data_IF_042462921756
#
_entry.id   IF_042462921756
#
_cell.length_a   1.000
_cell.length_b   1.000
_cell.length_c   1.000
_cell.angle_alpha   90.00
_cell.angle_beta   90.00
_cell.angle_gamma   90.00
#
_symmetry.space_group_name_H-M   'P 1'
#
loop_
_entity.id
_entity.type
_entity.pdbx_description
1 polymer ?
#
# COMPACT_ATOMS: atom_id res chain seq x y z
N UNK A 1 -9.49 5.84 -4.51
CA UNK A 1 -8.42 5.73 -4.81
C UNK A 1 -7.75 4.71 -6.08
N UNK A 2 -6.72 5.25 -6.63
CA UNK A 2 -6.29 4.59 -7.39
C UNK A 2 -4.95 3.96 -7.69
N UNK A 3 -4.77 2.39 -8.14
CA UNK A 3 -3.47 2.21 -7.64
C UNK A 3 -3.38 1.10 -8.98
N UNK A 4 -1.84 1.41 -9.74
CA UNK A 4 -1.31 0.73 -10.64
C UNK A 4 -0.01 -0.05 -9.92
N UNK A 5 0.07 -1.47 -10.25
CA UNK A 5 1.95 -1.83 -10.12
C UNK A 5 2.05 -1.83 -11.31
N UNK A 6 3.35 -2.11 -11.63
CA UNK A 6 4.10 -2.05 -12.45
C UNK A 6 5.28 -3.56 -12.15
N UNK A 7 5.43 -4.11 -11.08
CA UNK A 7 6.49 -5.21 -11.25
C UNK A 7 6.78 -4.87 -9.84
N UNK A 8 7.63 -5.14 -8.81
CA UNK A 8 8.69 -5.49 -7.93
C UNK A 8 7.55 -3.86 -6.66
N UNK A 9 8.38 -3.15 -6.52
CA UNK A 9 7.89 -2.12 -5.51
C UNK A 9 7.38 -0.41 -6.81
N UNK A 10 7.59 -0.87 -7.66
CA UNK A 10 7.20 0.05 -8.61
C UNK A 10 5.35 0.17 -8.68
N UNK A 11 4.76 1.51 -8.18
CA UNK A 11 3.82 1.98 -8.25
C UNK A 11 3.18 3.33 -8.55
N UNK A 12 2.27 3.57 -9.43
CA UNK A 12 1.33 4.94 -9.16
C UNK A 12 0.49 4.99 -8.76
N UNK A 13 0.08 5.93 -7.80
CA UNK A 13 -1.03 5.82 -6.76
C UNK A 13 -1.85 7.05 -6.59
N UNK A 14 -2.83 7.37 -7.10
CA UNK A 14 -3.67 8.76 -6.59
C UNK A 14 -4.57 8.45 -5.83
N UNK A 15 -4.47 9.28 -4.43
CA UNK A 15 -4.59 9.35 -3.51
C UNK A 15 -4.96 10.62 -2.71
N UNK A 16 -6.15 10.85 -2.23
CA UNK A 16 -5.89 12.36 -1.64
C UNK A 16 -5.91 13.79 -2.68
N UNK A 17 -6.18 13.48 -3.90
CA UNK A 17 -6.31 14.36 -4.91
C UNK A 17 -4.56 14.19 -5.69
N UNK A 18 -3.79 13.50 -5.02
CA UNK A 18 -2.09 13.78 -5.46
C UNK A 18 -1.87 12.87 -5.95
N UNK A 19 -0.64 12.50 -6.56
CA UNK A 19 -0.25 11.44 -7.58
C UNK A 19 1.08 11.09 -6.96
N UNK A 20 1.30 9.95 -6.44
CA UNK A 20 2.15 9.20 -5.84
C UNK A 20 3.36 8.35 -6.59
N UNK A 21 4.37 8.12 -6.60
CA UNK A 21 4.94 6.92 -7.53
C UNK A 21 6.41 6.66 -6.68
N UNK A 22 5.90 5.36 -6.37
CA UNK A 22 6.95 4.91 -5.59
C UNK A 22 7.84 4.01 -6.66
N UNK A 23 9.18 3.48 -6.32
CA UNK A 23 10.67 3.04 -7.05
C UNK A 23 10.36 2.85 -8.48
N UNK A 24 10.25 4.26 -9.01
CA UNK A 24 10.22 4.41 -10.30
C UNK A 24 11.63 3.55 -11.25
N UNK A 25 12.77 3.69 -10.66
CA UNK A 25 13.77 2.78 -10.85
C UNK A 25 13.75 1.25 -11.02
N UNK A 26 12.95 1.17 -10.48
CA UNK A 26 13.03 -0.60 -10.22
C UNK A 26 11.87 -0.85 -11.20
N UNK A 27 11.24 0.04 -12.32
CA UNK A 27 10.06 -0.47 -13.06
C UNK A 27 10.74 -1.28 -14.18
N UNK A 28 10.06 -2.51 -14.61
CA UNK A 28 10.86 -3.13 -16.11
C UNK A 28 10.76 -2.36 -16.90
N UNK A 29 11.97 -2.85 -17.68
CA UNK A 29 12.60 -2.25 -18.76
C UNK A 29 11.89 -1.94 -19.93
N UNK A 30 10.21 -2.34 -20.35
CA UNK A 30 8.94 -2.17 -20.76
C UNK A 30 8.33 -0.71 -20.53
N UNK A 31 8.78 -0.27 -19.22
CA UNK A 31 7.83 0.98 -19.01
C UNK A 31 9.02 2.26 -18.94
N UNK A 32 8.53 3.12 -19.57
CA UNK A 32 8.95 4.08 -19.47
C UNK A 32 9.31 5.06 -18.27
N UNK A 33 10.47 5.18 -17.59
CA UNK A 33 9.81 5.74 -16.18
C UNK A 33 10.49 7.50 -16.34
N UNK A 34 10.66 8.07 -16.95
CA UNK A 34 9.90 9.40 -17.57
C UNK A 34 7.96 9.27 -17.56
N UNK A 35 7.46 8.58 -18.77
CA UNK A 35 6.43 8.96 -18.53
C UNK A 35 5.43 8.39 -17.18
N UNK A 36 6.53 7.65 -16.61
CA UNK A 36 5.79 6.90 -14.92
C UNK A 36 5.63 8.01 -13.80
N UNK A 37 6.83 9.17 -13.75
CA UNK A 37 6.95 9.76 -13.05
C UNK A 37 6.19 11.05 -13.78
N UNK A 38 5.81 11.04 -15.21
CA UNK A 38 5.00 12.42 -15.23
C UNK A 38 3.85 12.58 -14.63
N UNK A 39 4.05 14.11 -14.02
CA UNK A 39 2.51 14.65 -13.44
C UNK A 39 3.01 14.13 -11.87
N UNK A 40 3.37 13.36 -11.50
CA UNK A 40 3.35 12.93 -10.11
C UNK A 40 3.86 14.51 -9.18
N UNK A 41 2.93 13.91 -8.14
CA UNK A 41 3.38 15.21 -6.78
C UNK A 41 4.93 14.72 -6.29
N UNK A 42 4.73 13.61 -6.16
CA UNK A 42 6.01 12.94 -5.17
C UNK A 42 6.49 11.81 -5.83
N UNK A 43 7.77 11.84 -5.63
CA UNK A 43 8.13 10.49 -6.45
C UNK A 43 9.29 9.63 -5.18
N UNK A 44 8.88 8.57 -4.76
CA UNK A 44 9.58 8.04 -2.96
C UNK A 44 9.99 7.23 -4.10
N UNK A 45 11.85 7.09 -3.52
CA UNK A 45 12.65 5.82 -3.46
C UNK A 45 12.73 4.67 -2.92
N UNK A 46 13.36 3.99 -3.30
CA UNK A 46 13.50 2.69 -2.21
C UNK A 46 14.26 3.23 -1.09
N UNK A 47 13.62 3.19 0.31
CA UNK A 47 14.54 3.50 1.69
C UNK A 47 14.25 5.21 1.49
N UNK A 48 13.62 5.42 1.73
CA UNK A 48 13.08 6.78 2.05
C UNK A 48 13.36 7.29 2.98
N UNK A 49 14.56 7.94 3.21
CA UNK A 49 15.47 8.28 4.20
C UNK A 49 14.85 9.24 4.78
N UNK A 50 14.37 10.34 4.08
CA UNK A 50 13.37 11.42 4.16
C UNK A 50 12.20 11.45 4.82
N UNK A 51 11.26 10.21 5.03
CA UNK A 51 10.17 9.94 5.60
C UNK A 51 10.34 9.55 7.17
N UNK A 52 9.28 10.17 7.97
CA UNK A 52 9.41 10.08 8.83
C UNK A 52 8.87 8.66 9.33
N UNK A 53 9.22 7.87 10.36
CA UNK A 53 9.05 6.70 10.54
C UNK A 53 7.53 6.15 11.15
N UNK A 54 6.24 5.34 10.73
CA UNK A 54 5.17 5.11 11.24
C UNK A 54 5.57 4.58 12.62
N UNK A 55 4.93 5.37 13.55
CA UNK A 55 4.92 4.65 15.18
C UNK A 55 3.38 4.35 15.19
N UNK A 56 2.90 3.20 15.11
CA UNK A 56 1.14 2.74 14.86
C UNK A 56 0.65 2.65 16.53
N UNK A 57 1.43 2.49 17.66
CA UNK A 57 1.13 3.12 18.69
C UNK A 57 0.55 4.38 19.33
N UNK A 58 1.36 5.48 18.55
CA UNK A 58 1.04 6.58 18.93
C UNK A 58 0.53 7.50 17.80
N UNK A 59 -0.03 6.40 17.00
CA UNK A 59 -0.65 6.55 15.54
C UNK A 59 -2.14 7.36 15.88
N UNK A 60 -3.46 7.73 15.40
CA UNK A 60 -4.37 8.41 15.45
C UNK A 60 -5.08 8.59 14.07
N UNK A 61 -6.46 8.10 14.04
CA UNK A 61 -6.98 8.09 12.46
C UNK A 61 -6.90 9.83 12.67
N UNK A 62 -6.85 10.61 11.40
CA UNK A 62 -7.14 11.85 11.46
C UNK A 62 -8.85 12.23 10.91
N UNK A 63 -9.21 13.36 11.78
CA UNK A 63 -10.68 13.47 11.57
C UNK A 63 -10.52 14.08 9.83
N UNK A 64 -11.34 13.80 9.06
CA UNK A 64 -11.83 14.87 8.02
C UNK A 64 -12.19 15.92 8.44
N UNK A 65 -11.40 17.53 8.17
CA UNK A 65 -11.85 19.06 8.46
C UNK A 65 -13.16 19.47 8.12
N UNK A 66 -13.92 19.82 9.02
CA UNK A 66 -14.79 20.73 7.94
C UNK A 66 -14.58 21.53 7.24
N UNK A 67 -15.30 21.85 6.28
CA UNK A 67 -15.25 22.32 4.53
C UNK A 67 -15.02 24.30 4.70
N UNK A 68 -15.26 24.54 5.96
CA UNK A 68 -15.12 26.01 6.51
C UNK A 68 -13.90 25.93 6.80
N UNK A 69 -12.74 25.12 7.06
CA UNK A 69 -11.70 25.43 7.95
C UNK A 69 -10.65 24.59 6.88
N UNK A 70 -10.78 24.42 5.83
CA UNK A 70 -10.23 24.31 4.38
C UNK A 70 -8.76 24.74 4.38
N UNK A 71 -7.66 24.50 5.23
CA UNK A 71 -6.70 24.35 4.84
C UNK A 71 -6.56 23.22 3.85
N UNK A 72 -5.68 22.84 2.99
CA UNK A 72 -6.33 21.67 1.82
C UNK A 72 -5.45 20.62 3.10
N UNK A 73 -6.32 19.67 3.23
CA UNK A 73 -6.28 18.34 3.94
C UNK A 73 -5.04 17.72 3.21
N UNK A 74 -4.22 17.83 4.21
CA UNK A 74 -2.71 16.87 3.51
C UNK A 74 -2.47 15.92 3.68
N UNK A 75 -2.77 14.90 2.30
CA UNK A 75 -1.78 13.84 2.47
C UNK A 75 -0.27 13.89 3.51
N UNK A 76 -0.45 12.77 4.17
CA UNK A 76 0.99 12.37 4.99
C UNK A 76 1.79 10.99 4.41
N UNK A 77 3.00 10.92 4.67
CA UNK A 77 3.98 10.04 3.68
C UNK A 77 4.55 9.12 5.01
N UNK A 78 4.50 8.47 5.42
CA UNK A 78 5.61 7.76 6.64
C UNK A 78 6.12 5.87 5.76
N UNK A 79 6.97 6.39 6.51
CA UNK A 79 8.10 4.57 6.31
C UNK A 79 7.57 3.70 7.06
N UNK A 80 7.06 2.61 6.60
CA UNK A 80 7.02 1.33 7.35
C UNK A 80 8.09 0.56 7.55
N UNK A 81 8.90 0.20 8.38
CA UNK A 81 9.86 -0.47 8.86
C UNK A 81 11.29 0.18 7.65
N UNK A 82 11.73 -0.68 6.85
CA UNK A 82 12.87 -0.50 5.62
C UNK A 82 12.25 -0.11 4.55
N UNK A 83 11.45 -0.76 3.76
CA UNK A 83 11.23 -0.53 2.73
C UNK A 83 9.79 -0.41 2.31
N UNK A 84 8.95 -0.58 3.18
CA UNK A 84 7.36 -0.11 3.51
C UNK A 84 7.29 1.46 3.62
N UNK A 85 5.90 1.47 2.88
CA UNK A 85 5.37 2.60 2.86
C UNK A 85 3.92 2.74 3.16
N UNK A 86 3.47 3.95 4.39
CA UNK A 86 2.28 4.25 4.55
C UNK A 86 1.78 5.86 3.86
N UNK A 87 0.81 5.90 3.77
CA UNK A 87 -0.40 6.95 3.24
C UNK A 87 -0.89 7.27 4.10
N UNK A 88 -1.36 8.14 4.68
CA UNK A 88 -2.55 8.91 5.68
C UNK A 88 -3.45 9.81 4.74
N UNK A 89 -4.65 9.18 4.33
CA UNK A 89 -5.48 10.19 4.11
C UNK A 89 -6.48 10.39 4.96
N UNK A 90 -7.21 12.11 4.75
CA UNK A 90 -8.10 11.89 6.09
C UNK A 90 -9.47 11.59 5.24
N UNK A 91 -9.76 11.48 4.07
CA UNK A 91 -11.15 11.21 3.27
C UNK A 91 -10.74 9.36 2.76
N UNK A 92 -9.76 8.89 2.44
CA UNK A 92 -9.47 7.84 2.18
C UNK A 92 -8.99 6.74 2.95
N UNK A 93 -8.81 6.87 4.10
CA UNK A 93 -8.01 5.94 4.81
C UNK A 93 -6.30 5.95 4.76
N UNK A 94 -5.82 4.97 5.14
CA UNK A 94 -4.92 4.40 5.57
C UNK A 94 -4.36 3.09 4.19
N UNK A 95 -3.56 3.89 3.31
CA UNK A 95 -3.17 2.71 2.39
C UNK A 95 -1.81 2.31 2.62
N UNK A 96 -0.92 1.41 3.01
CA UNK A 96 0.05 0.32 3.39
C UNK A 96 0.58 -0.46 1.91
N UNK A 97 1.86 0.23 1.82
CA UNK A 97 2.61 -0.66 1.07
C UNK A 97 3.97 -1.69 1.39
N UNK A 98 3.34 -2.75 1.80
CA UNK A 98 4.23 -3.61 3.11
C UNK A 98 5.20 -4.23 1.71
N UNK A 99 6.52 -4.35 1.94
CA UNK A 99 7.35 -5.57 1.42
C UNK A 99 7.04 -6.81 2.52
N UNK A 100 6.63 -7.59 1.86
CA UNK A 100 6.42 -9.27 2.64
C UNK A 100 7.76 -9.52 3.28
N UNK A 101 9.15 -8.87 2.86
CA UNK A 101 10.39 -9.16 3.79
C UNK A 101 10.56 -8.64 5.13
N UNK A 102 9.66 -7.82 4.76
CA UNK A 102 9.82 -6.53 6.40
C UNK A 102 9.15 -7.49 7.33
N UNK A 103 10.21 -6.97 8.79
CA UNK A 103 9.08 -7.25 10.28
C UNK A 103 8.16 -6.30 10.82
N UNK A 104 7.22 -6.29 9.81
CA UNK A 104 6.23 -5.13 10.01
C UNK A 104 5.05 -5.90 11.02
N UNK A 105 4.88 -5.23 12.07
CA UNK A 105 4.21 -5.75 13.08
C UNK A 105 2.89 -4.98 13.50
N UNK A 106 2.01 -5.55 12.49
CA UNK A 106 0.57 -4.76 12.52
C UNK A 106 -0.29 -4.97 14.01
N UNK A 107 -0.77 -4.29 14.18
CA UNK A 107 -1.86 -3.89 15.34
C UNK A 107 -3.68 -3.19 14.53
N UNK A 108 -3.99 -3.06 15.59
CA UNK A 108 -5.31 -2.57 15.47
C UNK A 108 -5.42 -1.30 14.12
N UNK A 109 -4.28 -0.17 14.09
CA UNK A 109 -3.89 0.99 13.49
C UNK A 109 -4.02 0.52 11.99
N UNK A 110 -3.91 -0.71 11.53
CA UNK A 110 -4.25 -1.41 10.10
C UNK A 110 -5.51 -1.53 10.08
N UNK A 111 -6.78 -1.85 11.11
CA UNK A 111 -8.54 -1.77 10.69
C UNK A 111 -8.77 -0.77 9.43
N UNK A 112 -9.72 -0.95 8.58
CA UNK A 112 -9.93 -0.66 7.77
C UNK A 112 -9.14 -0.08 6.62
N UNK A 113 -7.86 -0.36 6.68
CA UNK A 113 -6.94 0.20 5.90
C UNK A 113 -6.95 -0.73 4.75
N UNK A 114 -6.39 -0.04 3.58
CA UNK A 114 -5.94 -0.47 2.20
C UNK A 114 -4.72 -0.96 2.14
N UNK A 115 -4.44 -2.47 2.17
CA UNK A 115 -3.14 -2.91 2.41
C UNK A 115 -2.53 -3.68 0.85
N UNK A 116 -1.08 -3.51 0.50
CA UNK A 116 -0.91 -3.84 -0.70
C UNK A 116 0.20 -4.90 0.20
N UNK A 117 0.35 -6.24 -0.28
CA UNK A 117 1.31 -6.87 0.26
C UNK A 117 2.16 -7.33 -1.26
N UNK A 118 3.38 -7.20 -1.22
CA UNK A 118 4.25 -7.26 -2.31
C UNK A 118 5.76 -8.08 -1.79
N UNK A 119 6.13 -9.49 -2.83
CA UNK A 119 7.21 -9.92 -2.58
C UNK A 119 7.07 -11.31 -3.18
N UNK A 120 7.21 -12.33 -2.91
CA UNK A 120 7.29 -13.94 -2.97
C UNK A 120 5.56 -13.93 -2.50
N UNK A 121 5.04 -15.67 -2.99
CA UNK A 121 3.51 -15.63 -2.55
C UNK A 121 4.14 -16.14 -0.94
N UNK A 122 5.24 -17.10 -0.80
CA UNK A 122 4.98 -17.60 0.58
C UNK A 122 5.26 -16.78 1.53
N UNK A 123 6.03 -15.41 1.25
CA UNK A 123 6.12 -13.91 2.13
C UNK A 123 4.82 -13.50 2.46
N UNK A 124 4.07 -13.23 1.20
CA UNK A 124 2.68 -12.34 1.36
C UNK A 124 1.80 -13.20 2.22
N UNK A 125 1.38 -14.55 1.40
CA UNK A 125 0.67 -15.97 2.48
C UNK A 125 0.61 -15.63 4.22
N UNK A 126 2.28 -15.19 4.51
CA UNK A 126 2.61 -15.24 5.68
C UNK A 126 2.26 -14.07 6.16
N UNK A 127 2.73 -12.72 5.90
CA UNK A 127 2.04 -11.19 6.12
C UNK A 127 0.32 -11.33 5.97
N UNK A 128 -0.05 -11.71 5.33
CA UNK A 128 -1.48 -11.40 5.10
C UNK A 128 -2.11 -12.16 6.28
N UNK A 129 -1.18 -13.50 6.50
CA UNK A 129 -2.22 -14.24 7.79
C UNK A 129 -1.90 -13.54 9.28
N UNK A 130 -0.72 -12.91 9.36
CA UNK A 130 -0.79 -12.16 10.27
C UNK A 130 -1.31 -10.97 10.54
N UNK A 131 -1.62 -10.48 9.59
CA UNK A 131 -2.57 -9.14 9.45
C UNK A 131 -3.98 -9.66 9.62
N UNK A 132 -4.88 -10.27 9.30
CA UNK A 132 -5.85 -10.98 9.12
C UNK A 132 -6.20 -11.81 10.71
N UNK A 133 -5.34 -12.08 11.26
CA UNK A 133 -5.20 -12.39 12.57
C UNK A 133 -5.51 -11.49 13.57
N UNK A 134 -5.20 -9.96 13.81
CA UNK A 134 -4.91 -8.74 14.14
C UNK A 134 -6.00 -7.79 13.74
N UNK A 135 -6.04 -7.77 12.72
CA UNK A 135 -6.81 -6.40 12.12
C UNK A 135 -7.83 -7.08 11.31
N UNK A 136 -8.37 -5.92 10.63
CA UNK A 136 -9.70 -5.87 9.45
C UNK A 136 -9.39 -4.98 8.38
N UNK A 137 -8.66 -5.20 7.66
CA UNK A 137 -8.49 -4.32 6.70
C UNK A 137 -9.81 -4.30 5.19
N UNK A 138 -9.76 -2.94 5.14
CA UNK A 138 -10.89 -2.77 3.83
C UNK A 138 -10.44 -4.04 2.92
N UNK A 139 -9.54 -3.78 2.16
CA UNK A 139 -8.83 -4.59 1.10
C UNK A 139 -7.67 -5.21 1.88
N UNK A 140 -7.35 -6.38 0.82
CA UNK A 140 -6.08 -6.81 0.65
C UNK A 140 -6.06 -7.00 -0.67
N UNK A 141 -4.70 -6.73 -1.27
CA UNK A 141 -4.47 -6.80 -2.76
C UNK A 141 -3.06 -7.75 -2.54
N UNK A 142 -2.43 -8.56 -3.70
CA UNK A 142 -1.34 -8.96 -3.53
C UNK A 142 -0.77 -8.71 -4.80
N UNK A 143 0.36 -7.99 -4.67
CA UNK A 143 1.79 -8.06 -5.53
C UNK A 143 2.74 -9.09 -5.83
N UNK A 144 2.20 -9.95 -6.64
CA UNK A 144 2.76 -10.87 -6.55
C UNK A 144 3.11 -12.08 -7.80
N UNK A 145 3.19 -12.97 -8.29
CA UNK A 145 3.80 -13.49 -9.03
C UNK A 145 2.30 -14.36 -9.42
N UNK A 146 2.34 -14.63 -10.61
CA UNK A 146 1.23 -15.41 -11.15
C UNK A 146 0.81 -16.47 -10.78
N UNK A 147 2.21 -17.80 -10.81
CA UNK A 147 2.42 -19.03 -10.14
C UNK A 147 1.85 -19.13 -8.73
N UNK A 148 1.77 -18.01 -8.03
CA UNK A 148 2.18 -18.31 -6.50
C UNK A 148 0.14 -17.35 -5.93
N UNK A 149 -0.48 -16.91 -6.71
CA UNK A 149 -1.58 -16.55 -6.93
C UNK A 149 -2.86 -18.03 -6.21
N UNK A 150 -2.63 -18.62 -6.60
CA UNK A 150 -3.65 -19.45 -6.16
C UNK A 150 -3.37 -20.28 -4.68
N UNK A 151 -1.77 -20.80 -4.73
CA UNK A 151 -1.91 -21.01 -3.19
C UNK A 151 -2.13 -20.40 -1.76
N UNK A 152 -1.70 -18.58 -2.62
CA UNK A 152 -1.87 -17.59 -1.30
C UNK A 152 -3.44 -17.14 -1.03
N UNK A 153 -4.15 -17.47 -2.34
CA UNK A 153 -5.64 -17.37 -2.19
C UNK A 153 -5.77 -18.66 -1.37
N UNK A 154 -5.92 -19.60 -1.32
CA UNK A 154 -6.17 -20.92 -0.55
C UNK A 154 -6.31 -20.74 0.68
N UNK A 155 -4.88 -20.01 1.29
CA UNK A 155 -4.41 -20.06 2.37
C UNK A 155 -4.86 -18.86 3.06
N UNK A 156 -5.46 -17.73 2.55
CA UNK A 156 -6.17 -16.72 3.24
C UNK A 156 -7.40 -16.73 3.45
N UNK A 157 -7.91 -17.03 1.93
CA UNK A 157 -9.50 -17.30 1.93
C UNK A 157 -9.99 -17.70 3.54
N UNK A 158 -10.07 -18.39 3.98
CA UNK A 158 -10.72 -18.96 5.29
C UNK A 158 -10.45 -17.90 6.29
N UNK A 159 -9.42 -16.82 5.79
CA UNK A 159 -9.20 -15.66 7.06
C UNK A 159 -9.86 -14.12 6.51
N UNK A 160 -10.33 -13.76 5.32
CA UNK A 160 -10.69 -12.67 5.14
C UNK A 160 -12.04 -12.17 6.30
N UNK A 161 -13.07 -13.16 6.22
CA UNK A 161 -13.91 -12.22 7.28
C UNK A 161 -14.72 -11.44 6.04
N UNK A 162 -14.37 -9.62 6.48
CA UNK A 162 -15.30 -8.80 5.08
C UNK A 162 -14.25 -8.28 4.69
N UNK A 163 -12.72 -8.57 4.58
CA UNK A 163 -11.52 -8.39 3.64
C UNK A 163 -12.07 -8.58 2.70
N UNK A 164 -11.63 -7.67 1.50
CA UNK A 164 -11.41 -8.18 0.36
C UNK A 164 -10.34 -8.70 -0.13
N UNK A 165 -10.37 -9.17 -1.34
CA UNK A 165 -8.91 -9.70 -1.51
C UNK A 165 -8.79 -9.88 -2.84
N UNK A 166 -7.95 -9.17 -3.19
CA UNK A 166 -8.04 -9.03 -4.85
C UNK A 166 -5.90 -9.53 -5.22
N UNK A 167 -5.79 -9.70 -6.42
CA UNK A 167 -4.44 -9.75 -7.09
C UNK A 167 -4.64 -8.19 -7.98
N UNK A 168 -3.11 -7.73 -8.20
CA UNK A 168 -2.74 -6.87 -8.89
C UNK A 168 -2.08 -6.87 -10.23
N UNK A 169 -2.80 -6.48 -11.04
CA UNK A 169 -1.97 -7.32 -12.60
C UNK A 169 -1.24 -6.08 -12.85
N UNK A 170 -0.01 -6.66 -13.19
CA UNK A 170 1.14 -5.15 -13.94
C UNK A 170 0.52 -5.04 -14.91
N UNK A 171 0.57 -3.12 -14.85
CA UNK A 171 0.24 -2.13 -15.76
C UNK A 171 -1.28 -2.06 -15.78
N UNK A 172 -1.97 -3.05 -15.14
CA UNK A 172 -3.51 -2.81 -14.83
C UNK A 172 -3.73 -1.88 -13.39
N UNK A 173 -4.63 -0.68 -14.07
CA UNK A 173 -5.01 0.39 -12.66
C UNK A 173 -6.44 -0.33 -12.20
N UNK A 174 -6.28 -0.20 -11.06
CA UNK A 174 -7.44 -0.70 -9.89
C UNK A 174 -7.68 0.59 -8.94
N UNK A 175 -9.63 0.88 -9.12
CA UNK A 175 -9.95 1.73 -8.38
C UNK A 175 -10.49 0.87 -7.54
N UNK A 176 -10.40 2.00 -6.28
CA UNK A 176 -10.45 1.35 -4.63
C UNK A 176 -11.54 2.30 -4.33
#
# INVERSE_FOLDING_TARGET
MKITWFGAMTYRIQIGGRIIVLDPEGAPATINVGELVSGADSVIHPDPTDLEDFEGAAWRPRRRARLIDEEEASLVLYRLDTSGLIVDSPDEGLLILDQATSSTQYDRWADGAVVILSGTGPQCGAHGTALLEIARPKLLALAIDDHDIDPVFDLLAPLLGDTSLIVLEPSLAVEI
#
